data_IF_615024925753
#
_entry.id   IF_615024925753
#
_cell.length_a   1.000
_cell.length_b   1.000
_cell.length_c   1.000
_cell.angle_alpha   90.00
_cell.angle_beta   90.00
_cell.angle_gamma   90.00
#
_symmetry.space_group_name_H-M   'P 1'
#
loop_
_entity.id
_entity.type
_entity.pdbx_description
1 polymer ?
#
# COMPACT_ATOMS: atom_id res chain seq x y z
N UNK A 1 -23.71 7.07 -21.64
CA UNK A 1 -23.16 6.12 -21.39
C UNK A 1 -21.74 5.95 -21.68
N UNK A 2 -20.40 5.36 -20.66
CA UNK A 2 -20.93 4.96 -19.84
C UNK A 2 -20.27 5.38 -18.65
N UNK A 3 -21.47 5.42 -17.37
CA UNK A 3 -21.17 4.67 -16.60
C UNK A 3 -19.89 4.24 -15.41
N UNK A 4 -19.72 4.84 -14.27
CA UNK A 4 -18.49 5.33 -13.17
C UNK A 4 -18.88 4.29 -12.18
N UNK A 5 -19.16 3.27 -12.33
CA UNK A 5 -19.63 2.04 -11.41
C UNK A 5 -18.02 1.14 -11.37
N UNK A 6 -17.08 1.78 -10.70
CA UNK A 6 -15.69 1.11 -9.82
C UNK A 6 -14.94 1.73 -9.31
N UNK A 7 -15.49 2.14 -8.02
CA UNK A 7 -14.44 2.43 -6.94
C UNK A 7 -14.68 2.09 -5.44
N UNK A 8 -15.92 1.25 -5.51
CA UNK A 8 -16.15 0.40 -4.03
C UNK A 8 -14.62 -0.38 -3.07
N UNK A 9 -13.85 0.12 -3.64
CA UNK A 9 -12.48 -0.39 -2.84
C UNK A 9 -12.91 -0.74 -1.50
N UNK A 10 -13.61 -1.45 -0.74
CA UNK A 10 -13.44 -1.90 0.85
C UNK A 10 -13.56 -1.34 1.81
N UNK A 11 -15.09 -0.35 1.65
CA UNK A 11 -14.78 -0.01 3.55
C UNK A 11 -16.34 -1.04 3.87
N UNK A 12 -16.22 -1.72 4.80
CA UNK A 12 -17.20 -1.94 5.66
C UNK A 12 -18.00 -1.25 6.15
N UNK A 13 -19.02 -1.60 5.70
CA UNK A 13 -19.88 -0.07 6.63
C UNK A 13 -20.18 -0.48 7.78
N UNK A 14 -20.04 -1.76 8.70
CA UNK A 14 -20.22 -1.81 10.14
C UNK A 14 -19.30 -2.06 11.18
N UNK A 15 -18.01 -1.45 10.52
CA UNK A 15 -17.00 -1.69 11.45
C UNK A 15 -16.59 -2.50 12.22
N UNK A 16 -16.80 -3.73 11.31
CA UNK A 16 -16.27 -5.48 12.03
C UNK A 16 -14.93 -5.50 11.75
N UNK A 17 -14.19 -5.93 12.69
CA UNK A 17 -12.50 -6.45 12.85
C UNK A 17 -12.65 -7.13 12.23
N UNK A 18 -11.46 -7.59 10.92
CA UNK A 18 -10.63 -8.07 10.30
C UNK A 18 -10.71 -9.69 10.68
N UNK A 19 -11.05 -10.81 10.58
CA UNK A 19 -10.83 -11.91 11.02
C UNK A 19 -9.21 -12.46 10.72
N UNK A 20 -9.09 -13.32 10.90
CA UNK A 20 -7.45 -13.86 10.74
C UNK A 20 -7.27 -14.20 9.30
N UNK A 21 -8.12 -14.86 8.43
CA UNK A 21 -8.03 -15.34 7.23
C UNK A 21 -7.74 -13.58 6.43
N UNK A 22 -8.93 -13.09 6.52
CA UNK A 22 -8.90 -11.91 5.77
C UNK A 22 -7.57 -10.96 5.94
N UNK A 23 -6.74 -10.79 7.50
CA UNK A 23 -5.75 -10.05 7.59
C UNK A 23 -4.72 -11.01 6.53
N UNK A 24 -4.35 -12.00 6.49
CA UNK A 24 -3.77 -13.23 5.62
C UNK A 24 -3.59 -12.68 4.29
N UNK A 25 -5.06 -12.48 3.28
CA UNK A 25 -5.08 -12.40 2.59
C UNK A 25 -4.35 -11.01 2.00
N UNK A 26 -5.06 -10.09 3.00
CA UNK A 26 -4.74 -8.49 2.94
C UNK A 26 -2.96 -8.42 2.29
N UNK A 27 -2.42 -8.95 3.75
CA UNK A 27 -0.93 -9.13 3.65
C UNK A 27 -0.22 -9.79 2.20
N UNK A 28 -1.03 -11.00 1.81
CA UNK A 28 -0.25 -12.08 0.42
C UNK A 28 -0.85 -10.93 -0.58
N UNK A 29 -1.54 -10.16 -0.53
CA UNK A 29 -1.98 -9.29 -1.60
C UNK A 29 -0.84 -8.23 -1.37
N UNK A 30 -0.33 -7.50 -0.44
CA UNK A 30 0.89 -6.83 -0.27
C UNK A 30 2.04 -7.23 -0.98
N UNK A 31 2.56 -8.53 -0.70
CA UNK A 31 3.53 -9.32 -1.16
C UNK A 31 3.67 -9.54 -2.68
N UNK A 32 2.62 -9.93 -3.05
CA UNK A 32 2.69 -9.89 -4.47
C UNK A 32 2.44 -8.89 -4.98
N UNK A 33 1.97 -7.65 -4.74
CA UNK A 33 2.28 -6.27 -5.43
C UNK A 33 3.61 -6.17 -5.30
N UNK A 34 4.51 -6.41 -4.26
CA UNK A 34 6.24 -6.39 -4.03
C UNK A 34 6.67 -6.78 -4.82
N UNK A 35 6.37 -8.05 -5.20
CA UNK A 35 7.21 -9.15 -6.29
C UNK A 35 6.70 -8.23 -7.50
N UNK A 36 5.40 -8.18 -7.89
CA UNK A 36 4.87 -7.54 -9.11
C UNK A 36 6.50 -6.18 -9.38
N UNK A 37 6.12 -5.32 -8.63
CA UNK A 37 7.07 -4.16 -8.37
C UNK A 37 8.84 -4.51 -8.65
N UNK A 38 8.98 -5.83 -8.40
CA UNK A 38 10.41 -6.11 -8.29
C UNK A 38 10.71 -6.72 -9.92
N UNK A 39 9.74 -7.42 -10.40
CA UNK A 39 9.53 -7.71 -11.78
C UNK A 39 9.58 -6.43 -12.89
N UNK A 40 8.95 -5.66 -12.37
CA UNK A 40 8.80 -4.37 -13.36
C UNK A 40 9.65 -3.24 -13.05
N UNK A 41 10.89 -3.56 -12.22
CA UNK A 41 12.23 -2.77 -12.00
C UNK A 41 11.71 -1.24 -11.11
N UNK A 42 10.56 -1.81 -10.55
CA UNK A 42 10.21 -0.13 -9.78
C UNK A 42 10.12 -0.99 -8.29
N UNK A 43 10.96 -1.90 -7.78
CA UNK A 43 11.38 -2.31 -6.92
C UNK A 43 11.48 -1.30 -5.24
N UNK A 44 11.63 -0.98 -4.29
CA UNK A 44 11.88 0.08 -3.71
C UNK A 44 11.76 1.87 -4.19
N UNK A 45 10.57 2.07 -4.88
CA UNK A 45 10.03 3.55 -5.25
C UNK A 45 8.68 3.43 -4.71
N UNK A 46 9.06 4.57 -3.97
CA UNK A 46 7.76 5.22 -3.08
C UNK A 46 6.52 5.66 -4.44
N UNK A 47 5.22 4.96 -4.22
CA UNK A 47 3.92 4.47 -4.85
C UNK A 47 3.37 6.79 -4.76
N UNK A 48 3.65 6.83 -4.03
CA UNK A 48 3.13 8.63 -3.58
C UNK A 48 3.81 9.79 -4.12
N UNK A 49 5.23 9.62 -3.68
CA UNK A 49 6.03 10.81 -4.53
C UNK A 49 7.22 10.20 -5.56
N UNK A 50 7.20 9.27 -5.69
CA UNK A 50 8.25 8.76 -6.87
C UNK A 50 9.43 8.55 -6.45
N UNK A 51 9.94 8.95 -4.91
CA UNK A 51 11.49 8.73 -4.77
C UNK A 51 11.70 7.59 -3.77
N UNK A 52 12.96 7.12 -3.94
CA UNK A 52 13.34 5.65 -3.75
C UNK A 52 13.04 5.76 -1.78
N UNK A 53 13.06 4.72 -1.46
CA UNK A 53 12.29 4.38 0.24
C UNK A 53 13.51 3.27 0.42
N UNK A 54 13.63 4.02 1.78
CA UNK A 54 15.28 3.61 2.47
C UNK A 54 14.84 2.05 2.79
N UNK A 55 16.20 1.31 2.64
CA UNK A 55 16.48 0.19 3.02
C UNK A 55 16.47 -0.14 4.47
N UNK A 56 16.25 0.69 5.31
CA UNK A 56 15.98 0.54 6.77
C UNK A 56 14.34 0.13 6.74
N UNK A 57 13.20 0.66 5.72
CA UNK A 57 12.04 0.70 5.56
C UNK A 57 11.83 -0.68 5.30
N UNK A 58 12.52 -1.24 3.76
CA UNK A 58 12.27 -2.28 3.57
C UNK A 58 12.58 -3.27 4.22
N UNK A 59 13.90 -3.22 4.57
CA UNK A 59 14.34 -4.52 5.65
C UNK A 59 13.47 -4.78 6.79
N UNK A 60 12.76 -3.64 7.69
CA UNK A 60 11.43 -3.62 8.30
C UNK A 60 10.16 -4.29 8.13
N UNK A 61 9.92 -3.83 6.64
CA UNK A 61 8.50 -4.19 5.69
C UNK A 61 8.45 -4.28 4.40
N UNK A 62 9.41 -5.52 3.69
CA UNK A 62 9.78 -5.57 2.42
C UNK A 62 8.06 -5.32 1.31
N UNK A 63 7.60 -5.49 1.94
CA UNK A 63 5.73 -5.28 0.93
C UNK A 63 5.76 -3.95 1.03
N UNK A 64 5.76 -2.96 1.65
CA UNK A 64 6.10 -1.03 1.91
C UNK A 64 5.71 -0.72 0.50
N UNK A 65 5.07 0.14 0.18
CA UNK A 65 4.68 0.89 -0.98
C UNK A 65 5.08 2.14 -1.14
N UNK A 66 5.30 2.78 0.38
CA UNK A 66 5.22 4.46 0.55
C UNK A 66 6.50 4.62 1.44
N UNK A 67 6.63 5.58 1.15
CA UNK A 67 8.49 6.13 1.93
C UNK A 67 7.85 6.73 2.99
N UNK A 68 8.94 7.19 4.07
CA UNK A 68 8.29 7.81 5.51
C UNK A 68 7.50 9.02 5.29
N UNK A 69 8.43 9.83 4.24
CA UNK A 69 7.39 11.44 3.94
C UNK A 69 6.04 11.31 3.50
N UNK A 70 5.57 10.03 3.17
CA UNK A 70 4.69 9.74 2.30
C UNK A 70 3.65 9.41 3.50
N UNK A 71 3.99 8.26 4.26
CA UNK A 71 2.90 7.77 5.44
C UNK A 71 3.18 8.69 6.75
N UNK A 72 3.91 9.86 6.52
CA UNK A 72 3.91 10.53 7.39
C UNK A 72 2.29 11.50 7.48
N UNK A 73 1.55 11.63 8.72
CA UNK A 73 0.48 12.37 8.58
C UNK A 73 0.48 13.37 8.28
N UNK A 74 -0.34 13.67 7.04
CA UNK A 74 -0.45 15.15 6.65
C UNK A 74 -0.86 16.29 7.83
N UNK A 75 0.59 16.22 8.51
CA UNK A 75 0.75 18.23 9.11
C UNK A 75 0.86 18.99 7.94
N UNK A 76 -0.17 19.09 7.55
CA UNK A 76 -0.49 20.52 6.74
C UNK A 76 0.26 21.82 7.90
N UNK A 77 0.81 22.44 7.67
CA UNK A 77 1.55 23.56 8.62
C UNK A 77 1.69 24.72 7.08
N UNK A 78 0.66 25.77 6.92
CA UNK A 78 1.01 27.20 6.74
C UNK A 78 0.58 28.12 7.57
#
# INVERSE_FOLDING_TARGET
MPDHLTHSAGQDPLGRKPTALEKYAEQLARIESALDRMDAGHYGICTGCNSPISLKRLDADPAVETCSDCRAPATLTS
#
